data_IF_483874911128
#
_entry.id   IF_483874911128
#
_cell.length_a   1.000
_cell.length_b   1.000
_cell.length_c   1.000
_cell.angle_alpha   90.00
_cell.angle_beta   90.00
_cell.angle_gamma   90.00
#
_symmetry.space_group_name_H-M   'P 1'
#
loop_
_entity.id
_entity.type
_entity.pdbx_description
1 polymer ?
#
# COMPACT_ATOMS: atom_id res chain seq x y z
N UNK A 1 4.00 -19.46 -15.81
CA UNK A 1 2.25 -19.31 -15.19
C UNK A 1 2.11 -18.43 -13.69
N UNK A 2 0.93 -17.73 -14.28
CA UNK A 2 1.26 -16.68 -12.77
C UNK A 2 0.08 -17.26 -12.00
N UNK A 3 0.74 -17.84 -10.97
CA UNK A 3 0.00 -18.85 -10.25
C UNK A 3 -0.78 -17.94 -8.40
N UNK A 4 -0.91 -16.77 -8.34
CA UNK A 4 -1.30 -16.40 -7.52
C UNK A 4 -1.23 -16.30 -6.41
N UNK A 5 0.74 -17.16 -6.08
CA UNK A 5 0.57 -17.57 -4.90
C UNK A 5 1.69 -16.52 -3.76
N UNK A 6 1.93 -16.81 -2.45
CA UNK A 6 2.02 -15.52 -1.79
C UNK A 6 3.34 -17.55 -0.63
N UNK A 7 4.30 -16.87 -1.56
CA UNK A 7 5.69 -17.90 -0.48
C UNK A 7 6.35 -16.78 0.47
N UNK A 8 6.36 -17.49 1.72
CA UNK A 8 7.07 -16.93 2.65
C UNK A 8 8.57 -18.07 2.70
N UNK A 9 9.91 -17.37 2.87
CA UNK A 9 10.69 -18.33 3.21
C UNK A 9 11.20 -17.86 4.53
N UNK A 10 12.20 -18.53 5.36
CA UNK A 10 13.27 -18.36 6.58
C UNK A 10 14.28 -17.53 6.03
N UNK A 11 15.53 -17.62 6.45
CA UNK A 11 16.79 -16.55 6.34
C UNK A 11 17.49 -17.86 5.36
N UNK A 12 17.49 -19.05 5.76
CA UNK A 12 17.46 -20.70 4.70
C UNK A 12 16.93 -20.86 3.44
N UNK A 13 16.19 -19.86 3.25
CA UNK A 13 15.10 -20.09 1.95
C UNK A 13 13.84 -20.92 2.44
N UNK A 14 14.23 -21.94 3.35
CA UNK A 14 13.37 -22.75 3.64
C UNK A 14 11.23 -22.41 3.50
N UNK A 15 10.78 -22.96 3.03
CA UNK A 15 9.36 -22.48 3.22
C UNK A 15 8.99 -22.27 4.36
N UNK A 16 8.08 -21.60 5.04
CA UNK A 16 7.88 -21.62 5.82
C UNK A 16 6.27 -21.20 6.04
N UNK A 17 5.44 -20.69 4.70
CA UNK A 17 4.09 -20.75 4.76
C UNK A 17 4.06 -20.48 3.28
N UNK A 18 2.74 -20.86 2.77
CA UNK A 18 2.71 -20.85 1.27
C UNK A 18 1.11 -20.66 1.33
N UNK A 19 0.45 -19.54 0.95
CA UNK A 19 -0.70 -19.20 0.24
C UNK A 19 -1.50 -18.66 -0.52
N UNK A 20 -2.46 -19.38 -1.03
CA UNK A 20 -2.89 -18.68 -2.57
C UNK A 20 -3.67 -17.71 -2.41
N UNK A 21 -2.94 -16.44 -2.85
CA UNK A 21 -3.50 -15.10 -2.92
C UNK A 21 -4.47 -14.77 -3.76
N UNK A 22 -4.62 -15.39 -4.92
CA UNK A 22 -5.51 -14.92 -5.59
C UNK A 22 -5.84 -16.41 -6.62
N UNK A 23 -7.22 -16.77 -6.35
CA UNK A 23 -7.84 -18.28 -6.93
C UNK A 23 -8.11 -17.60 -8.75
N UNK A 24 -7.95 -17.09 -9.21
CA UNK A 24 -7.55 -16.62 -10.13
C UNK A 24 -6.75 -16.29 -11.02
N UNK A 25 -5.19 -15.97 -10.23
CA UNK A 25 -4.09 -15.90 -10.88
C UNK A 25 -3.80 -14.33 -10.92
N UNK A 26 -4.34 -13.65 -10.53
CA UNK A 26 -4.03 -12.12 -10.66
C UNK A 26 -2.46 -12.17 -9.70
N UNK A 27 -2.31 -10.99 -10.42
CA UNK A 27 -0.60 -10.66 -9.68
C UNK A 27 -0.58 -9.66 -8.42
N UNK A 28 0.42 -10.18 -7.40
CA UNK A 28 0.64 -8.97 -6.60
C UNK A 28 1.33 -7.79 -6.97
N UNK A 29 0.18 -6.89 -6.67
CA UNK A 29 0.91 -5.23 -6.80
C UNK A 29 2.33 -4.76 -5.78
N UNK A 30 1.27 -5.10 -4.36
CA UNK A 30 2.23 -4.59 -3.55
C UNK A 30 1.78 -5.46 -1.95
N UNK A 31 3.44 -5.26 -1.07
CA UNK A 31 3.19 -6.34 -0.01
C UNK A 31 4.04 -5.13 0.83
N UNK A 32 3.03 -5.11 2.20
CA UNK A 32 3.46 -3.95 3.34
C UNK A 32 3.49 -4.97 4.51
N UNK A 33 4.20 -4.61 5.75
CA UNK A 33 4.53 -4.55 6.91
C UNK A 33 3.91 -3.94 7.88
N UNK A 34 2.86 -4.10 8.64
CA UNK A 34 2.69 -3.22 9.99
C UNK A 34 4.16 -3.05 10.64
N UNK A 35 3.88 -1.66 11.50
CA UNK A 35 5.37 -0.92 12.02
C UNK A 35 5.82 -2.28 12.98
N UNK A 36 4.76 -2.99 13.30
CA UNK A 36 5.60 -4.37 14.88
C UNK A 36 5.51 -5.84 13.95
N UNK A 37 5.37 -5.82 12.82
CA UNK A 37 5.83 -7.10 11.44
C UNK A 37 4.39 -7.55 11.89
N UNK A 38 3.26 -7.45 13.05
CA UNK A 38 1.98 -8.22 13.40
C UNK A 38 1.26 -8.68 11.85
N UNK A 39 1.00 -7.90 10.80
CA UNK A 39 0.39 -7.67 10.04
C UNK A 39 1.28 -7.80 8.96
N UNK A 40 0.92 -8.00 7.75
CA UNK A 40 1.86 -8.54 6.43
C UNK A 40 0.00 -7.95 5.65
N UNK A 41 0.50 -7.15 5.01
CA UNK A 41 -0.66 -6.87 3.91
C UNK A 41 -0.53 -6.83 2.69
N UNK A 42 -1.24 -7.92 1.58
CA UNK A 42 -0.56 -8.07 0.34
C UNK A 42 -2.13 -7.78 -0.11
N UNK A 43 -1.77 -6.78 -1.35
CA UNK A 43 -2.48 -6.37 -2.41
C UNK A 43 -2.24 -6.71 -3.77
N UNK A 44 -3.15 -6.70 -5.17
CA UNK A 44 -3.21 -7.13 -6.41
C UNK A 44 -4.05 -6.52 -7.42
N UNK A 45 -3.79 -6.94 -8.34
CA UNK A 45 -4.55 -6.90 -9.64
C UNK A 45 -5.99 -6.98 -9.19
N UNK A 46 -6.47 -7.79 -8.55
CA UNK A 46 -8.02 -7.97 -7.99
C UNK A 46 -8.77 -7.44 -7.37
N UNK A 47 -8.14 -5.92 -7.17
CA UNK A 47 -8.80 -5.14 -6.35
C UNK A 47 -8.61 -5.69 -4.93
N UNK A 48 -8.31 -6.02 -4.19
CA UNK A 48 -8.42 -6.75 -2.63
C UNK A 48 -7.30 -6.62 -2.21
N UNK A 49 -7.24 -6.32 -1.10
CA UNK A 49 -6.14 -6.68 0.00
C UNK A 49 -6.53 -7.66 0.90
N UNK A 50 -5.17 -8.97 1.64
CA UNK A 50 -5.12 -9.23 2.22
C UNK A 50 -4.40 -9.15 3.32
N UNK A 51 -4.83 -9.14 4.19
CA UNK A 51 -4.65 -9.20 5.53
C UNK A 51 -3.65 -10.79 6.14
N UNK A 52 -2.42 -10.57 6.33
CA UNK A 52 -2.14 -11.46 7.02
C UNK A 52 -1.55 -11.75 8.27
N UNK A 53 -2.35 -12.59 9.21
CA UNK A 53 -1.17 -12.68 10.88
C UNK A 53 0.10 -13.63 10.51
N UNK A 54 0.82 -12.40 10.96
CA UNK A 54 2.43 -13.37 10.76
C UNK A 54 2.12 -14.12 11.82
N UNK A 55 2.20 -13.85 13.09
CA UNK A 55 2.31 -14.81 13.86
C UNK A 55 1.60 -16.53 13.84
N UNK A 56 0.47 -16.27 13.40
CA UNK A 56 0.20 -17.86 12.86
C UNK A 56 0.48 -18.23 11.86
N UNK A 57 1.42 -17.60 11.49
CA UNK A 57 2.50 -18.44 10.01
C UNK A 57 1.38 -18.12 9.10
N UNK A 58 1.15 -16.53 8.43
CA UNK A 58 0.81 -16.25 7.53
C UNK A 58 -0.49 -16.64 7.31
N UNK A 59 -1.67 -16.54 8.55
CA UNK A 59 -2.76 -17.09 8.13
C UNK A 59 -3.79 -16.39 8.33
N UNK A 60 -4.58 -16.30 6.82
CA UNK A 60 -5.15 -15.03 6.04
C UNK A 60 -6.26 -14.81 7.64
N UNK A 61 -6.29 -13.70 7.87
CA UNK A 61 -6.96 -12.81 8.55
C UNK A 61 -8.17 -11.95 8.05
N UNK A 62 -8.17 -11.18 7.02
CA UNK A 62 -9.45 -10.62 6.57
C UNK A 62 -8.74 -10.13 5.35
N UNK A 63 -9.78 -9.70 4.20
CA UNK A 63 -10.17 -9.78 2.97
C UNK A 63 -11.01 -8.27 2.54
N UNK A 64 -10.15 -7.67 2.38
CA UNK A 64 -10.81 -5.65 1.98
C UNK A 64 -11.15 -5.82 0.43
N UNK A 65 -12.40 -5.66 0.39
CA UNK A 65 -13.09 -5.64 -0.95
C UNK A 65 -13.85 -4.54 -1.62
N UNK A 66 -13.21 -3.52 -1.27
CA UNK A 66 -13.42 -2.14 -1.38
C UNK A 66 -13.07 -0.91 -2.57
N UNK A 67 -11.83 -1.28 -2.89
CA UNK A 67 -11.14 -1.03 -3.89
C UNK A 67 -12.16 -1.53 -4.91
N UNK A 68 -12.23 -0.58 -5.97
CA UNK A 68 -12.56 -0.72 -7.54
C UNK A 68 -11.76 -1.52 -8.74
N UNK A 69 -10.57 -1.15 -8.44
CA UNK A 69 -9.88 -1.62 -9.23
C UNK A 69 -8.30 -2.07 -9.30
N UNK A 70 -7.53 -2.17 -9.37
CA UNK A 70 -5.95 -2.88 -9.09
C UNK A 70 -5.82 -1.88 -8.14
N UNK A 71 -5.32 -2.50 -6.42
CA UNK A 71 -4.39 -1.57 -5.86
C UNK A 71 -3.11 -1.64 -6.46
N UNK A 72 -2.38 -0.13 -6.67
CA UNK A 72 -0.98 0.17 -6.79
C UNK A 72 -0.71 0.22 -5.67
N UNK A 73 -0.52 0.64 -4.61
CA UNK A 73 -0.36 0.98 -3.48
C UNK A 73 -0.71 1.11 -2.27
N UNK A 74 -0.34 0.49 -0.67
CA UNK A 74 -0.81 0.83 0.20
C UNK A 74 0.45 1.07 1.31
N UNK A 75 0.19 1.66 2.51
CA UNK A 75 0.69 2.47 3.75
C UNK A 75 0.15 2.12 4.84
N UNK A 76 0.81 1.21 5.89
CA UNK A 76 0.53 1.80 7.19
C UNK A 76 0.51 2.91 8.22
N UNK A 77 -0.27 3.31 8.80
CA UNK A 77 0.04 4.03 9.76
C UNK A 77 1.52 3.61 10.66
N UNK A 78 2.15 5.11 11.37
CA UNK A 78 2.83 4.22 12.07
C UNK A 78 2.91 3.92 13.56
N UNK A 79 1.57 4.11 14.06
CA UNK A 79 0.34 3.02 15.04
C UNK A 79 0.09 1.99 14.58
N UNK A 80 0.29 1.48 13.39
CA UNK A 80 -0.41 0.08 13.07
C UNK A 80 -1.89 0.09 13.03
N UNK A 81 -2.48 1.29 13.31
CA UNK A 81 -3.99 0.94 13.68
C UNK A 81 -4.74 1.27 12.04
N UNK A 82 -4.38 1.76 11.18
CA UNK A 82 -4.74 2.33 9.65
C UNK A 82 -3.63 1.66 8.90
N UNK A 83 -4.72 1.52 7.51
CA UNK A 83 -4.02 1.11 5.92
C UNK A 83 -4.63 1.72 5.28
N UNK A 84 -3.69 2.94 4.44
CA UNK A 84 -4.14 3.46 3.28
C UNK A 84 -4.09 2.87 1.97
N UNK A 85 -4.91 3.17 0.64
CA UNK A 85 -4.88 2.08 -0.59
C UNK A 85 -5.07 3.36 -1.11
N UNK A 86 -3.72 2.98 -2.39
CA UNK A 86 -4.28 3.95 -4.06
C UNK A 86 -4.50 2.86 -4.92
N UNK A 87 -5.84 3.23 -5.60
CA UNK A 87 -5.68 2.10 -6.79
C UNK A 87 -5.46 3.17 -8.12
N UNK A 88 -5.62 2.26 -9.33
CA UNK A 88 -6.08 2.82 -10.63
C UNK A 88 -7.12 3.65 -11.06
N UNK A 89 -8.32 3.28 -10.44
CA UNK A 89 -9.23 4.14 -10.00
C UNK A 89 -9.14 5.52 -9.37
N UNK A 90 -7.62 6.14 -8.87
CA UNK A 90 -8.07 7.22 -8.40
C UNK A 90 -8.30 7.28 -7.18
N UNK A 91 -8.63 6.06 -6.75
CA UNK A 91 -9.61 6.43 -4.93
C UNK A 91 -8.30 6.09 -4.52
N UNK A 92 -8.56 6.70 -3.10
CA UNK A 92 -7.63 6.87 -2.06
C UNK A 92 -8.61 6.35 -0.57
N UNK A 93 -8.50 4.68 -0.06
CA UNK A 93 -9.27 4.41 0.70
C UNK A 93 -8.62 4.59 1.56
N UNK A 94 -9.33 4.73 3.07
CA UNK A 94 -8.84 4.09 4.53
C UNK A 94 -9.82 2.77 5.04
N UNK A 95 -8.81 2.14 5.59
CA UNK A 95 -9.00 1.00 6.51
C UNK A 95 -8.53 0.85 7.58
N UNK A 96 -9.52 0.08 8.96
CA UNK A 96 -8.79 -0.50 10.29
C UNK A 96 -7.72 -1.50 9.77
N UNK A 97 -6.75 -1.57 10.70
CA UNK A 97 -5.56 -2.18 9.55
C UNK A 97 -6.06 -3.92 10.18
N UNK A 98 -6.45 -3.89 11.02
CA UNK A 98 -7.02 -5.22 11.96
C UNK A 98 -8.07 -6.29 11.45
N UNK A 99 -9.36 -4.72 11.69
CA UNK A 99 -10.56 -5.51 10.75
C UNK A 99 -10.84 -5.85 9.32
N UNK A 100 -10.21 -4.65 8.90
CA UNK A 100 -9.82 -4.54 7.44
C UNK A 100 -11.48 -3.68 7.27
N UNK A 101 -11.87 -3.17 8.10
CA UNK A 101 -13.15 -1.97 8.31
C UNK A 101 -12.73 -0.77 7.44
N UNK A 102 -13.54 -0.23 6.28
CA UNK A 102 -13.74 0.62 5.70
C UNK A 102 -14.17 1.78 6.64
N UNK A 103 -13.23 2.92 6.56
CA UNK A 103 -13.11 4.58 7.22
C UNK A 103 -13.59 5.39 6.19
N UNK A 104 -14.71 5.65 6.49
CA UNK A 104 -15.32 6.45 5.72
C UNK A 104 -14.87 8.17 5.97
N UNK A 105 -14.55 8.84 7.07
CA UNK A 105 -14.53 9.98 7.60
C UNK A 105 -13.17 10.39 7.43
N UNK A 106 -12.47 10.24 6.26
CA UNK A 106 -11.42 10.98 6.15
C UNK A 106 -10.59 11.64 6.48
N UNK A 107 -11.48 12.86 6.88
CA UNK A 107 -10.86 13.79 7.37
C UNK A 107 -10.24 13.83 9.28
N UNK A 108 -10.64 12.25 9.72
CA UNK A 108 -10.25 12.30 11.13
C UNK A 108 -8.83 11.73 10.63
N UNK A 109 -8.12 11.56 9.63
CA UNK A 109 -7.00 10.69 9.54
C UNK A 109 -6.04 11.72 9.14
N UNK A 110 -6.44 13.17 8.61
CA UNK A 110 -5.43 13.73 7.89
C UNK A 110 -4.38 13.87 8.81
N UNK A 111 -4.44 14.03 10.27
CA UNK A 111 -3.21 14.67 10.90
C UNK A 111 -2.39 13.11 11.32
N UNK A 112 -2.77 11.82 11.01
CA UNK A 112 -2.28 10.51 10.98
C UNK A 112 -0.88 10.65 10.58
N UNK A 113 -0.12 9.87 11.07
CA UNK A 113 1.32 10.15 10.84
C UNK A 113 1.58 8.13 10.14
N UNK A 114 2.00 8.55 9.11
CA UNK A 114 2.33 7.31 8.27
C UNK A 114 3.55 6.69 8.47
N UNK A 115 3.73 5.27 8.43
CA UNK A 115 5.25 5.04 8.77
C UNK A 115 6.02 5.07 7.63
N UNK A 116 5.21 4.67 6.30
CA UNK A 116 5.95 5.03 5.47
C UNK A 116 5.35 5.75 4.34
N UNK A 117 5.56 6.46 3.19
CA UNK A 117 4.93 7.24 2.37
C UNK A 117 4.94 6.92 0.93
N UNK A 118 4.49 5.41 0.49
CA UNK A 118 4.02 5.24 -1.12
C UNK A 118 3.59 5.39 -1.93
N UNK A 119 1.96 6.08 -1.49
CA UNK A 119 0.74 6.34 -2.13
C UNK A 119 1.17 7.53 -2.63
N UNK A 120 0.73 7.63 -4.29
CA UNK A 120 0.89 8.35 -4.78
C UNK A 120 -0.30 9.34 -4.80
N UNK A 121 -1.15 9.09 -4.31
CA UNK A 121 -2.22 10.07 -3.80
C UNK A 121 -2.69 10.26 -2.39
N UNK A 122 -3.00 11.12 -1.83
CA UNK A 122 -3.12 11.80 -0.14
C UNK A 122 -2.93 13.77 -0.07
N UNK A 123 -3.42 13.75 0.89
CA UNK A 123 -3.17 15.75 1.07
C UNK A 123 -1.57 15.42 1.84
N UNK A 124 -1.04 14.91 1.67
CA UNK A 124 0.49 15.12 1.72
C UNK A 124 1.46 15.19 0.68
N UNK A 125 1.30 15.13 -0.64
CA UNK A 125 1.18 14.64 -2.00
C UNK A 125 0.72 15.41 -3.14
N UNK A 126 -0.29 16.44 -2.43
CA UNK A 126 -0.93 16.55 -3.79
C UNK A 126 0.18 18.00 -4.78
N UNK A 127 0.89 18.44 -4.63
CA UNK A 127 1.96 19.25 -5.41
C UNK A 127 2.90 18.41 -5.82
N UNK A 128 2.93 17.11 -6.05
CA UNK A 128 3.39 16.03 -6.50
C UNK A 128 3.12 15.80 -8.44
N UNK A 129 1.95 16.53 -8.52
CA UNK A 129 1.45 16.04 -10.21
C UNK A 129 1.90 17.46 -10.55
N UNK A 130 2.45 17.83 -12.04
CA UNK A 130 2.57 19.10 -12.31
C UNK A 130 1.39 19.43 -13.33
N UNK A 131 1.90 20.91 -13.93
CA UNK A 131 0.84 21.50 -14.29
C UNK A 131 0.31 20.81 -15.85
N UNK A 132 -1.07 20.32 -15.77
CA UNK A 132 -1.08 20.26 -17.29
C UNK A 132 -0.78 18.40 -16.41
N UNK A 133 -0.48 17.53 -15.90
CA UNK A 133 -0.52 16.20 -15.80
C UNK A 133 -1.49 15.93 -15.01
N UNK A 134 -1.95 14.19 -15.59
CA UNK A 134 -3.33 13.38 -14.93
C UNK A 134 -2.48 12.85 -14.21
N UNK A 135 -3.81 12.18 -13.43
CA UNK A 135 -3.09 11.43 -11.78
C UNK A 135 -2.59 10.25 -12.39
N UNK A 136 -2.01 9.82 -13.98
CA UNK A 136 -0.92 8.30 -14.20
C UNK A 136 0.01 8.58 -14.45
N UNK A 137 0.27 10.22 -14.45
CA UNK A 137 1.81 10.43 -15.03
C UNK A 137 3.08 9.88 -13.60
N UNK A 138 2.37 10.40 -12.46
CA UNK A 138 3.19 9.80 -11.51
C UNK A 138 2.88 8.31 -10.63
N UNK A 139 4.03 7.33 -11.12
CA UNK A 139 3.90 6.30 -10.97
C UNK A 139 4.27 5.79 -9.37
N UNK A 140 5.18 6.08 -8.92
CA UNK A 140 5.74 5.68 -7.75
C UNK A 140 6.04 7.31 -6.73
N UNK A 141 6.33 7.14 -5.39
CA UNK A 141 6.95 7.90 -4.99
C UNK A 141 7.26 7.24 -3.29
N UNK A 142 8.53 7.48 -2.59
CA UNK A 142 8.98 7.00 -1.45
C UNK A 142 9.21 8.41 -0.81
N UNK A 143 9.24 8.27 0.44
CA UNK A 143 9.34 9.46 1.55
C UNK A 143 10.72 9.00 2.52
N UNK A 144 11.55 9.66 2.63
CA UNK A 144 12.91 9.45 3.26
C UNK A 144 12.54 9.22 4.54
N UNK A 145 13.33 8.05 5.44
CA UNK A 145 13.47 7.81 6.78
C UNK A 145 12.87 9.03 7.57
N UNK A 146 13.96 9.90 7.76
CA UNK A 146 13.84 11.56 8.11
C UNK A 146 12.53 12.28 8.13
N UNK A 147 12.01 11.27 7.16
CA UNK A 147 10.57 12.69 6.76
C UNK A 147 10.73 13.65 6.24
N UNK A 148 11.62 14.30 5.88
CA UNK A 148 12.15 15.35 4.86
C UNK A 148 12.06 15.76 3.89
N UNK A 149 11.82 14.65 3.04
CA UNK A 149 12.20 14.67 1.36
C UNK A 149 11.41 13.51 0.94
N UNK A 150 10.58 14.00 -0.39
CA UNK A 150 9.94 13.00 -0.81
C UNK A 150 10.23 12.73 -2.37
N UNK A 151 10.77 11.37 -2.99
CA UNK A 151 11.17 11.09 -4.70
C UNK A 151 9.87 10.91 -4.92
N UNK A 152 10.18 10.99 -6.15
CA UNK A 152 9.10 10.64 -7.17
C UNK A 152 9.93 9.74 -8.16
N UNK A 153 8.83 8.75 -9.46
CA UNK A 153 9.33 8.34 -10.73
C UNK A 153 7.74 8.89 -11.43
N UNK A 154 8.12 9.15 -12.85
CA UNK A 154 7.38 9.48 -13.50
C UNK A 154 7.08 8.64 -14.76
N UNK A 155 6.26 8.67 -15.49
CA UNK A 155 5.94 8.00 -17.37
C UNK A 155 7.52 8.57 -17.98
N UNK A 156 7.89 9.78 -17.83
CA UNK A 156 8.76 10.49 -18.41
C UNK A 156 9.78 10.35 -18.49
N UNK A 157 10.27 9.21 -17.28
CA UNK A 157 11.69 8.74 -16.85
C UNK A 157 12.20 9.86 -16.10
N UNK A 158 11.87 10.59 -15.56
CA UNK A 158 12.09 11.60 -14.40
C UNK A 158 11.91 11.71 -12.70
N UNK A 159 13.08 11.55 -12.02
CA UNK A 159 13.14 11.50 -10.46
C UNK A 159 13.06 13.06 -10.30
N UNK A 160 11.71 13.39 -9.41
CA UNK A 160 11.88 14.38 -8.93
C UNK A 160 12.05 14.43 -7.48
N UNK A 161 12.74 15.48 -6.51
CA UNK A 161 12.90 15.52 -4.87
C UNK A 161 11.56 16.93 -4.42
N UNK A 162 10.90 16.47 -3.50
CA UNK A 162 10.33 17.45 -2.94
C UNK A 162 10.44 17.58 -1.40
N UNK A 163 10.01 18.85 -0.97
CA UNK A 163 9.97 18.65 0.55
C UNK A 163 8.57 18.30 0.97
N UNK A 164 9.15 17.15 1.80
CA UNK A 164 7.98 16.50 2.38
C UNK A 164 7.32 17.14 3.52
N UNK A 165 6.28 17.49 3.83
CA UNK A 165 4.70 17.27 2.87
C UNK A 165 4.96 18.26 1.62
N UNK A 166 4.18 17.93 0.45
CA UNK A 166 4.10 18.72 -0.80
C UNK A 166 2.58 18.73 -0.98
N UNK A 167 1.50 19.28 0.06
CA UNK A 167 0.46 19.75 -0.47
C UNK A 167 -0.20 20.27 -1.50
#
# INVERSE_FOLDING_TARGET
MRNGYLLVVDEKFAPVAKTQHSKTGHAISVIKFSHDDSICAVAGHDGRVRLYDVASKFRKATVIKKNTSTVTHLDFSADGRYLMTNSLSYEVLFFDAKTGKHISKCSELRDVKWLTWSCTFGWPVQGIFPANSDGSDVNTCARSPDGAVLATGDDFGRINLYRFPCP
#
